data_IF_727444867479
#
_entry.id   IF_727444867479
#
_cell.length_a   1.000
_cell.length_b   1.000
_cell.length_c   1.000
_cell.angle_alpha   90.00
_cell.angle_beta   90.00
_cell.angle_gamma   90.00
#
_symmetry.space_group_name_H-M   'P 1'
#
loop_
_entity.id
_entity.type
_entity.pdbx_description
1 polymer ?
#
# COMPACT_ATOMS: atom_id res chain seq x y z
N UNK A 1 19.18 53.85 19.20
CA UNK A 1 17.58 52.84 18.35
C UNK A 1 18.08 51.45 17.42
N UNK A 2 19.23 52.50 16.22
CA UNK A 2 19.03 52.01 14.72
C UNK A 2 19.71 50.36 15.19
N UNK A 3 20.74 50.63 16.05
CA UNK A 3 21.39 49.34 16.16
C UNK A 3 20.57 48.25 16.56
N UNK A 4 20.11 48.29 17.74
CA UNK A 4 18.90 47.47 18.13
C UNK A 4 17.92 47.22 17.23
N UNK A 5 17.46 47.27 15.82
CA UNK A 5 16.54 46.96 15.20
C UNK A 5 17.30 46.40 14.70
N UNK A 6 18.80 46.45 14.05
CA UNK A 6 19.26 45.59 13.12
C UNK A 6 19.62 44.11 13.90
N UNK A 7 19.59 44.52 14.96
CA UNK A 7 20.04 42.85 15.56
C UNK A 7 18.80 41.99 16.02
N UNK A 8 17.73 42.89 16.20
CA UNK A 8 16.07 42.19 15.99
C UNK A 8 15.79 41.49 14.73
N UNK A 9 16.06 41.58 13.63
CA UNK A 9 15.99 41.45 12.01
C UNK A 9 16.85 40.35 12.09
N UNK A 10 18.09 40.17 12.81
CA UNK A 10 18.86 39.20 12.44
C UNK A 10 18.32 38.34 13.04
N UNK A 11 18.32 38.42 14.29
CA UNK A 11 17.41 36.95 15.23
C UNK A 11 16.10 36.41 14.34
N UNK A 12 15.51 37.04 13.64
CA UNK A 12 14.26 36.24 13.25
C UNK A 12 14.70 35.53 11.85
N UNK A 13 15.61 35.80 11.18
CA UNK A 13 15.73 35.31 10.01
C UNK A 13 16.83 33.37 10.45
N UNK A 14 16.78 33.52 11.75
CA UNK A 14 17.62 32.18 11.68
C UNK A 14 16.68 31.38 12.10
N UNK A 15 15.27 31.61 12.59
CA UNK A 15 14.26 30.69 12.48
C UNK A 15 13.76 29.83 11.59
N UNK A 16 14.18 30.06 10.60
CA UNK A 16 13.29 29.47 9.07
C UNK A 16 14.11 28.43 8.18
N UNK A 17 15.56 27.79 9.35
CA UNK A 17 15.85 26.43 8.93
C UNK A 17 14.95 25.50 9.54
N UNK A 18 13.81 25.28 9.08
CA UNK A 18 12.77 24.26 9.25
C UNK A 18 13.54 23.04 8.29
N UNK A 19 14.07 22.15 9.07
CA UNK A 19 14.74 20.96 8.56
C UNK A 19 13.61 20.56 7.52
N UNK A 20 13.68 20.73 6.48
CA UNK A 20 13.08 20.07 5.49
C UNK A 20 12.96 18.92 5.50
N UNK A 21 13.12 17.92 6.58
CA UNK A 21 12.97 16.58 6.16
C UNK A 21 12.36 16.13 4.53
N UNK A 22 13.56 15.96 4.14
CA UNK A 22 13.66 15.50 2.48
C UNK A 22 12.28 14.14 2.94
N UNK A 23 11.10 14.17 2.62
CA UNK A 23 9.70 13.26 2.67
C UNK A 23 10.62 12.09 1.84
N UNK A 24 10.71 11.10 2.84
CA UNK A 24 11.24 9.65 2.09
C UNK A 24 10.03 9.10 1.04
N UNK A 25 10.53 9.02 -0.18
CA UNK A 25 9.70 8.55 -0.86
C UNK A 25 9.16 7.12 -1.14
N UNK A 26 8.05 6.71 -1.32
CA UNK A 26 7.70 5.29 -1.08
C UNK A 26 8.89 4.16 -1.50
N UNK A 27 8.11 3.08 -0.92
CA UNK A 27 9.12 1.71 -1.46
C UNK A 27 8.38 0.97 -2.05
N UNK A 28 9.47 0.76 -2.98
CA UNK A 28 8.92 0.14 -4.45
C UNK A 28 9.47 -1.57 -4.38
N UNK A 29 7.68 -2.45 -4.42
CA UNK A 29 8.38 -3.52 -4.79
C UNK A 29 8.19 -4.45 -6.19
N UNK A 30 8.66 -4.91 -7.46
CA UNK A 30 8.85 -5.38 -8.41
C UNK A 30 8.15 -6.70 -8.41
N UNK A 31 7.20 -7.19 -9.09
CA UNK A 31 6.38 -8.04 -9.08
C UNK A 31 5.81 -8.50 -10.60
N UNK A 32 6.05 -9.49 -11.59
CA UNK A 32 4.93 -9.90 -12.64
C UNK A 32 3.53 -9.78 -12.92
N UNK A 33 2.70 -9.18 -13.50
CA UNK A 33 1.76 -9.34 -13.34
C UNK A 33 1.32 -10.36 -13.39
N UNK A 34 -0.47 -10.37 -12.95
CA UNK A 34 -1.59 -11.73 -12.96
C UNK A 34 -1.30 -12.68 -14.13
N UNK A 35 -1.28 -11.25 -15.41
CA UNK A 35 -1.69 -12.24 -16.84
C UNK A 35 -0.40 -12.42 -17.40
N UNK A 36 0.86 -12.03 -16.51
CA UNK A 36 2.03 -12.11 -16.92
C UNK A 36 2.32 -14.03 -16.17
N UNK A 37 2.15 -14.09 -15.20
CA UNK A 37 1.68 -15.25 -14.42
C UNK A 37 1.06 -16.27 -14.54
N UNK A 38 -0.21 -16.24 -15.13
CA UNK A 38 -0.95 -17.05 -15.64
C UNK A 38 -0.84 -17.36 -17.23
N UNK A 39 -0.44 -16.43 -18.55
CA UNK A 39 0.22 -16.83 -19.02
C UNK A 39 1.59 -17.81 -19.87
N UNK A 40 2.17 -18.13 -18.75
CA UNK A 40 3.38 -19.04 -18.14
C UNK A 40 3.00 -20.06 -17.53
N UNK A 41 1.99 -19.99 -17.03
CA UNK A 41 1.88 -21.16 -15.65
C UNK A 41 2.17 -21.30 -15.04
N UNK A 42 2.98 -20.11 -14.69
CA UNK A 42 3.47 -19.78 -12.71
C UNK A 42 2.18 -19.29 -11.55
N UNK A 43 1.26 -20.49 -11.80
CA UNK A 43 0.60 -20.28 -10.64
C UNK A 43 0.21 -21.77 -9.68
N UNK A 44 -0.26 -21.74 -9.07
CA UNK A 44 -0.58 -22.50 -7.25
C UNK A 44 -2.01 -22.76 -7.33
N UNK A 45 -2.55 -23.84 -6.72
CA UNK A 45 -3.30 -24.11 -6.10
C UNK A 45 -3.26 -24.07 -4.33
N UNK A 46 -3.90 -23.04 -3.94
CA UNK A 46 -4.29 -23.54 -2.20
C UNK A 46 -5.38 -23.30 -1.77
N UNK A 47 -5.45 -24.17 -0.76
CA UNK A 47 -6.61 -24.59 -0.40
C UNK A 47 -7.42 -23.49 1.38
N UNK A 48 -8.28 -22.97 0.56
CA UNK A 48 -8.95 -21.48 1.91
C UNK A 48 -9.69 -22.31 2.09
N UNK A 49 -9.98 -23.38 3.48
CA UNK A 49 -11.03 -23.99 4.06
C UNK A 49 -11.59 -24.75 3.73
N UNK A 50 -11.20 -25.52 2.72
CA UNK A 50 -11.98 -26.39 1.78
C UNK A 50 -12.07 -25.82 0.77
N UNK A 51 -12.39 -24.48 -0.06
CA UNK A 51 -12.08 -23.72 -1.14
C UNK A 51 -10.97 -23.85 -2.19
N UNK A 52 -10.57 -24.43 -2.63
CA UNK A 52 -9.64 -25.13 -3.70
C UNK A 52 -9.92 -23.30 -4.50
N UNK A 53 -8.37 -22.37 -4.30
CA UNK A 53 -8.31 -21.37 -5.30
C UNK A 53 -7.34 -21.31 -6.02
N UNK A 54 -7.23 -20.67 -7.20
CA UNK A 54 -5.88 -20.43 -8.08
C UNK A 54 -4.95 -19.42 -7.64
N UNK A 55 -3.62 -19.51 -7.54
CA UNK A 55 -3.14 -17.95 -6.64
C UNK A 55 -1.30 -18.27 -8.15
N UNK A 56 -1.42 -17.06 -8.18
CA UNK A 56 0.14 -16.92 -8.61
C UNK A 56 1.42 -17.29 -7.71
N UNK A 57 2.50 -18.05 -8.18
CA UNK A 57 3.61 -18.76 -8.13
C UNK A 57 4.11 -17.64 -8.41
N UNK A 58 4.15 -16.69 -7.51
CA UNK A 58 5.65 -15.33 -7.90
C UNK A 58 7.42 -16.16 -7.46
N UNK A 59 7.34 -17.04 -6.59
CA UNK A 59 8.33 -17.54 -6.00
C UNK A 59 9.07 -18.73 -7.27
N UNK A 60 8.02 -19.48 -7.69
CA UNK A 60 8.47 -20.12 -9.51
C UNK A 60 8.91 -19.26 -9.98
N UNK A 61 8.15 -18.26 -10.36
CA UNK A 61 8.70 -17.42 -11.61
C UNK A 61 9.53 -16.60 -11.44
N UNK A 62 9.97 -15.93 -10.40
CA UNK A 62 11.21 -15.56 -10.15
C UNK A 62 12.80 -16.50 -10.21
N UNK A 63 12.23 -18.14 -9.84
CA UNK A 63 13.46 -18.82 -9.82
C UNK A 63 13.63 -19.21 -11.01
N UNK A 64 12.82 -19.39 -11.89
CA UNK A 64 12.83 -20.47 -13.09
C UNK A 64 12.36 -19.47 -14.60
N UNK A 65 12.03 -18.23 -14.31
CA UNK A 65 12.37 -17.15 -15.42
C UNK A 65 13.63 -15.97 -15.29
N UNK A 66 14.24 -16.24 -15.82
CA UNK A 66 15.63 -15.43 -15.81
C UNK A 66 15.52 -14.12 -16.84
N UNK A 67 14.41 -14.08 -17.62
CA UNK A 67 13.76 -12.62 -18.14
C UNK A 67 13.54 -11.80 -17.10
N UNK A 68 12.71 -12.64 -15.80
CA UNK A 68 11.29 -12.00 -15.35
C UNK A 68 12.62 -11.12 -14.23
N UNK A 69 13.78 -12.22 -13.74
CA UNK A 69 14.55 -11.65 -12.84
C UNK A 69 15.37 -10.39 -13.64
N UNK A 70 16.07 -10.08 -14.43
CA UNK A 70 16.90 -9.56 -15.26
C UNK A 70 15.70 -8.22 -15.43
N UNK A 71 14.32 -8.34 -15.60
CA UNK A 71 13.93 -7.12 -15.80
C UNK A 71 13.13 -6.55 -14.27
N UNK A 72 13.25 -7.08 -13.44
CA UNK A 72 12.79 -6.60 -12.31
C UNK A 72 14.05 -5.80 -11.92
N UNK A 73 14.94 -6.82 -11.91
CA UNK A 73 16.47 -6.15 -11.68
C UNK A 73 16.63 -4.55 -12.28
N UNK A 74 16.41 -4.49 -13.62
CA UNK A 74 16.54 -3.27 -14.27
C UNK A 74 15.80 -2.25 -13.92
N UNK A 75 14.03 -2.44 -14.00
CA UNK A 75 13.14 -1.83 -13.11
C UNK A 75 14.08 -0.93 -11.83
N UNK A 76 14.21 -1.84 -11.15
CA UNK A 76 15.16 -1.59 -9.82
C UNK A 76 16.03 -0.70 -9.86
N UNK A 77 17.15 -1.04 -10.59
CA UNK A 77 17.97 0.24 -10.79
C UNK A 77 17.45 1.67 -11.74
N UNK A 78 16.55 1.43 -12.41
CA UNK A 78 16.11 2.85 -12.82
C UNK A 78 15.37 3.53 -12.06
N UNK A 79 14.60 2.89 -11.17
CA UNK A 79 13.71 3.53 -9.79
C UNK A 79 14.59 3.79 -8.57
N UNK A 80 15.92 3.31 -8.65
CA UNK A 80 16.91 3.36 -7.59
C UNK A 80 17.59 4.49 -8.21
N UNK A 81 17.55 4.90 -8.70
CA UNK A 81 18.49 5.72 -9.79
C UNK A 81 17.63 7.37 -9.59
N UNK A 82 16.09 6.95 -9.91
CA UNK A 82 15.00 8.21 -9.26
C UNK A 82 15.01 8.35 -7.73
N UNK A 83 15.74 7.50 -6.72
CA UNK A 83 15.74 8.22 -5.59
C UNK A 83 14.73 7.05 -5.04
N UNK A 84 13.85 5.99 -5.28
CA UNK A 84 12.88 5.44 -4.53
C UNK A 84 13.85 4.07 -4.18
N UNK A 85 13.43 4.16 -2.87
CA UNK A 85 14.06 2.48 -2.04
C UNK A 85 13.13 1.20 -2.78
N UNK A 86 14.04 0.40 -2.89
CA UNK A 86 13.69 -0.45 -3.34
C UNK A 86 13.83 -2.42 -2.82
N UNK A 87 12.78 -2.60 -2.36
CA UNK A 87 12.36 -4.03 -2.02
C UNK A 87 12.46 -5.24 -2.76
N UNK A 88 13.40 -6.02 -2.80
CA UNK A 88 13.45 -7.21 -3.70
C UNK A 88 12.58 -8.58 -3.40
N UNK A 89 11.71 -8.55 -4.54
CA UNK A 89 10.53 -9.98 -3.33
C UNK A 89 11.54 -11.10 -3.56
N UNK A 90 11.95 -11.68 -3.75
CA UNK A 90 12.67 -12.90 -3.28
C UNK A 90 13.49 -12.72 -2.14
N UNK A 91 14.30 -11.45 -1.88
CA UNK A 91 15.25 -11.26 -1.01
C UNK A 91 13.75 -11.43 0.68
N UNK A 92 12.99 -10.52 0.00
CA UNK A 92 12.07 -10.43 1.21
C UNK A 92 10.83 -11.91 1.36
N UNK A 93 10.61 -12.24 0.08
CA UNK A 93 10.27 -13.33 0.50
C UNK A 93 10.92 -14.73 1.11
N UNK A 94 12.04 -15.04 1.24
CA UNK A 94 13.24 -16.00 1.99
C UNK A 94 12.60 -15.28 3.35
N UNK A 95 13.22 -14.24 3.71
CA UNK A 95 13.11 -13.81 5.35
C UNK A 95 11.60 -13.94 6.08
N UNK A 96 10.83 -13.88 5.20
CA UNK A 96 9.32 -14.21 5.54
C UNK A 96 9.27 -15.71 5.82
N UNK A 97 9.87 -16.64 4.88
CA UNK A 97 9.96 -18.06 5.63
C UNK A 97 10.42 -18.37 6.53
N UNK A 98 12.07 -18.12 6.69
CA UNK A 98 12.26 -17.96 7.65
C UNK A 98 11.60 -17.68 8.84
N UNK A 99 11.23 -16.36 8.69
CA UNK A 99 10.44 -15.95 10.13
C UNK A 99 8.99 -16.93 10.78
N UNK A 100 8.55 -18.04 9.62
CA UNK A 100 7.05 -18.21 9.82
C UNK A 100 7.80 -19.79 9.95
N UNK A 101 9.35 -20.37 9.48
CA UNK A 101 9.82 -21.96 10.36
C UNK A 101 10.03 -21.31 11.69
N UNK A 102 10.68 -20.02 11.87
CA UNK A 102 11.14 -19.43 13.69
C UNK A 102 9.67 -20.00 14.50
N UNK A 103 8.37 -19.23 13.68
CA UNK A 103 7.52 -18.71 14.57
C UNK A 103 6.92 -20.12 14.55
N UNK A 104 6.26 -20.99 14.14
CA UNK A 104 6.34 -22.87 14.04
C UNK A 104 6.67 -23.42 15.41
N UNK A 105 8.12 -23.10 15.39
CA UNK A 105 8.95 -24.02 16.48
C UNK A 105 8.26 -23.40 18.01
N UNK A 106 8.28 -22.18 17.51
CA UNK A 106 7.57 -21.50 19.19
C UNK A 106 5.93 -21.34 19.26
N UNK A 107 5.44 -21.42 18.73
CA UNK A 107 3.92 -21.99 19.02
C UNK A 107 3.90 -23.14 18.79
N UNK A 108 3.28 -23.81 19.72
CA UNK A 108 2.43 -25.06 19.83
C UNK A 108 1.03 -24.65 20.04
N UNK A 109 0.92 -25.32 18.69
CA UNK A 109 -0.75 -25.42 17.76
C UNK A 109 -1.30 -24.29 18.02
N UNK A 110 -1.31 -23.33 16.71
CA UNK A 110 -2.94 -21.99 16.78
C UNK A 110 -3.71 -22.73 15.76
N UNK A 111 -4.60 -22.75 16.22
CA UNK A 111 -6.00 -23.27 15.78
C UNK A 111 -6.24 -22.53 14.19
N UNK A 112 -6.76 -23.38 13.10
CA UNK A 112 -6.90 -22.84 11.71
C UNK A 112 -7.20 -21.53 11.22
N UNK A 113 -5.88 -21.14 11.37
CA UNK A 113 -5.65 -19.36 10.64
C UNK A 113 -6.42 -19.68 9.29
N UNK A 114 -7.11 -18.75 8.69
CA UNK A 114 -7.22 -18.12 6.92
C UNK A 114 -5.82 -18.53 6.82
N UNK A 115 -6.26 -19.31 5.67
CA UNK A 115 -4.54 -19.39 4.64
C UNK A 115 -4.24 -18.04 4.08
N UNK A 116 -3.52 -17.20 4.49
CA UNK A 116 -2.85 -15.66 3.61
C UNK A 116 -2.51 -16.45 2.30
N UNK A 117 -2.33 -15.35 1.48
CA UNK A 117 -1.50 -15.55 0.04
C UNK A 117 -0.46 -15.45 0.69
N UNK A 118 0.95 -15.67 0.30
CA UNK A 118 2.36 -15.14 0.42
C UNK A 118 2.09 -13.60 -0.17
N UNK A 119 1.78 -13.46 -1.08
CA UNK A 119 1.88 -11.89 -1.14
C UNK A 119 1.23 -11.42 -0.68
N UNK A 120 -0.22 -11.36 0.19
CA UNK A 120 -0.90 -10.70 0.97
C UNK A 120 0.25 -10.71 2.40
N UNK A 121 0.92 -11.66 2.49
CA UNK A 121 1.81 -11.76 3.68
C UNK A 121 2.89 -11.17 3.83
N UNK A 122 3.57 -10.61 2.56
CA UNK A 122 4.59 -9.72 2.29
C UNK A 122 4.33 -8.70 2.35
N UNK A 123 2.68 -7.59 1.65
CA UNK A 123 2.42 -6.53 1.77
C UNK A 123 1.95 -6.30 3.24
N UNK A 124 1.76 -7.41 4.12
CA UNK A 124 1.59 -6.65 5.38
C UNK A 124 2.87 -6.73 6.37
N UNK A 125 3.78 -7.77 6.09
CA UNK A 125 4.65 -7.55 6.77
C UNK A 125 6.27 -7.15 6.34
N UNK A 126 6.58 -7.00 4.88
CA UNK A 126 7.73 -6.52 4.47
C UNK A 126 6.54 -4.69 4.26
N UNK A 127 6.07 -4.30 4.17
CA UNK A 127 5.29 -2.77 4.32
C UNK A 127 5.83 -1.95 3.38
N UNK A 128 5.65 -2.15 2.07
CA UNK A 128 6.26 -1.50 0.76
C UNK A 128 5.04 -0.81 0.42
N UNK A 129 5.66 0.54 -0.38
CA UNK A 129 4.45 1.40 -0.21
C UNK A 129 3.33 1.59 -2.13
N UNK A 130 4.38 1.45 -2.84
CA UNK A 130 3.76 0.76 -4.36
C UNK A 130 4.30 -0.99 -4.55
N UNK A 131 3.75 -1.01 -5.38
CA UNK A 131 3.77 -2.54 -6.41
C UNK A 131 3.49 -1.83 -7.64
N UNK A 132 4.96 -2.42 -8.14
CA UNK A 132 4.89 -2.60 -9.96
C UNK A 132 4.74 -3.67 -10.20
N UNK A 133 3.93 -3.65 -11.21
CA UNK A 133 3.35 -4.93 -12.08
C UNK A 133 3.81 -4.98 -13.40
N UNK A 134 4.68 -5.59 -13.63
CA UNK A 134 5.57 -5.59 -14.68
C UNK A 134 4.68 -6.57 -15.93
N UNK A 135 4.52 -6.70 -17.17
CA UNK A 135 3.94 -7.44 -17.58
C UNK A 135 4.76 -7.19 -19.30
N UNK A 136 5.46 -7.99 -20.28
CA UNK A 136 5.68 -8.14 -21.44
C UNK A 136 5.36 -9.52 -22.52
N UNK A 137 5.19 -8.69 -23.75
CA UNK A 137 5.02 -9.98 -24.60
C UNK A 137 6.07 -9.56 -25.86
N UNK A 138 6.64 -11.03 -26.28
CA UNK A 138 7.56 -10.83 -27.65
C UNK A 138 6.86 -10.75 -29.11
N UNK A 139 7.11 -10.28 -29.97
CA UNK A 139 6.11 -9.76 -31.14
C UNK A 139 7.29 -10.12 -31.57
N UNK A 140 6.76 -11.46 -33.09
CA UNK A 140 8.15 -11.76 -34.00
C UNK A 140 6.97 -10.99 -35.43
N UNK A 141 8.40 -10.27 -35.64
CA UNK A 141 8.27 -9.36 -37.01
C UNK A 141 9.09 -9.13 -37.87
N UNK A 142 8.89 -8.60 -39.19
CA UNK A 142 9.59 -9.08 -40.15
C UNK A 142 10.78 -8.65 -40.37
N UNK A 143 11.29 -8.06 -39.51
CA UNK A 143 12.95 -7.02 -39.09
C UNK A 143 13.56 -7.43 -37.75
N UNK A 144 13.17 -8.99 -37.47
CA UNK A 144 13.34 -9.41 -35.65
C UNK A 144 12.35 -9.05 -34.64
N UNK A 145 13.03 -9.08 -33.80
CA UNK A 145 11.50 -9.20 -32.76
C UNK A 145 11.33 -7.43 -32.11
N UNK A 146 9.92 -7.59 -31.56
CA UNK A 146 9.79 -6.09 -31.07
C UNK A 146 9.52 -6.52 -29.35
N UNK A 147 8.68 -5.67 -28.41
CA UNK A 147 8.31 -5.79 -27.20
C UNK A 147 7.78 -4.94 -26.61
N UNK A 148 6.14 -5.39 -26.19
CA UNK A 148 5.27 -4.64 -26.05
C UNK A 148 5.39 -5.17 -24.48
N UNK A 149 5.52 -3.74 -23.49
CA UNK A 149 5.89 -3.69 -22.17
C UNK A 149 4.38 -2.73 -21.64
N UNK A 150 4.14 -3.95 -20.63
CA UNK A 150 3.20 -2.78 -19.83
C UNK A 150 3.79 -2.85 -18.36
N UNK A 151 3.52 -1.75 -17.73
CA UNK A 151 4.02 -1.63 -16.05
C UNK A 151 2.82 -0.38 -15.54
N UNK A 152 2.67 -0.90 -14.36
CA UNK A 152 1.26 -0.38 -13.47
C UNK A 152 1.73 -0.47 -11.97
N UNK A 153 1.49 0.87 -11.35
CA UNK A 153 1.80 0.73 -9.75
C UNK A 153 0.87 0.91 -9.08
N UNK A 154 0.53 0.16 -8.38
CA UNK A 154 -0.52 -0.34 -7.32
C UNK A 154 0.08 0.75 -6.11
N UNK A 155 -0.61 1.43 -5.77
CA UNK A 155 -0.67 1.99 -4.15
C UNK A 155 -1.01 0.95 -3.40
N UNK A 156 -0.37 0.49 -2.37
CA UNK A 156 -0.84 -0.79 -1.45
C UNK A 156 -1.65 -0.57 -0.17
N UNK A 157 -2.17 1.12 -0.05
CA UNK A 157 -2.96 1.10 1.08
C UNK A 157 -4.06 1.67 0.32
N UNK A 158 -4.66 2.30 -0.82
CA UNK A 158 -5.77 2.36 -1.48
C UNK A 158 -6.08 1.29 -2.53
N UNK A 159 -5.07 0.57 -3.19
CA UNK A 159 -5.26 -0.51 -3.82
C UNK A 159 -5.65 -0.08 -5.45
N UNK A 160 -5.22 1.62 -5.30
CA UNK A 160 -5.38 2.57 -6.53
C UNK A 160 -4.36 2.33 -7.68
N UNK A 161 -4.51 1.99 -8.96
CA UNK A 161 -3.61 2.37 -9.92
C UNK A 161 -2.68 3.80 -9.89
N UNK A 162 -1.95 4.50 -9.68
CA UNK A 162 -1.09 5.58 -9.42
C UNK A 162 -0.65 5.86 -10.87
N UNK A 163 0.12 5.04 -11.14
CA UNK A 163 1.31 5.16 -12.67
C UNK A 163 0.40 4.06 -13.32
N UNK A 164 0.80 4.19 -14.71
CA UNK A 164 1.06 3.38 -15.80
C UNK A 164 1.96 3.86 -17.14
N UNK A 165 2.55 2.71 -17.64
CA UNK A 165 3.44 2.77 -18.67
C UNK A 165 3.00 2.07 -19.74
N UNK A 166 2.66 2.14 -21.14
CA UNK A 166 2.43 0.73 -21.91
C UNK A 166 3.02 1.48 -23.09
N UNK A 167 3.72 0.29 -23.93
CA UNK A 167 4.66 0.76 -24.99
C UNK A 167 4.88 -0.57 -25.66
N UNK A 168 4.92 -0.49 -27.08
CA UNK A 168 5.53 -1.57 -28.33
C UNK A 168 6.76 -0.85 -28.78
N UNK A 169 8.09 -1.22 -27.86
CA UNK A 169 9.44 -1.01 -28.58
C UNK A 169 9.74 -1.57 -30.29
N UNK A 170 10.45 -0.75 -30.78
CA UNK A 170 10.81 -0.99 -31.88
C UNK A 170 11.12 -2.34 -32.72
N UNK A 171 11.01 -3.08 -33.36
CA UNK A 171 11.46 -4.41 -33.84
C UNK A 171 13.38 -4.06 -34.29
N UNK A 172 13.88 -5.11 -33.70
CA UNK A 172 15.70 -5.12 -34.08
C UNK A 172 15.37 -6.58 -34.02
N UNK A 173 16.52 -6.98 -34.88
CA UNK A 173 17.56 -8.41 -34.36
C UNK A 173 18.27 -8.01 -33.62
N UNK A 174 17.99 -8.27 -32.01
CA UNK A 174 18.88 -7.73 -30.66
C UNK A 174 18.06 -8.89 -29.87
N UNK A 175 19.14 -9.45 -28.78
CA UNK A 175 18.77 -10.46 -27.98
C UNK A 175 17.83 -10.05 -27.20
N UNK A 176 16.55 -10.48 -26.72
CA UNK A 176 14.83 -10.00 -26.05
C UNK A 176 15.49 -9.18 -24.87
N UNK A 177 16.83 -9.45 -24.13
CA UNK A 177 16.83 -8.83 -22.98
C UNK A 177 17.44 -7.18 -23.34
N UNK A 178 17.78 -6.84 -24.37
CA UNK A 178 18.13 -5.70 -24.91
C UNK A 178 16.80 -4.98 -25.59
N UNK A 179 15.82 -5.57 -25.93
CA UNK A 179 14.46 -5.05 -26.45
C UNK A 179 13.84 -4.91 -25.46
N UNK A 180 13.52 -5.28 -24.17
CA UNK A 180 12.89 -4.99 -23.03
C UNK A 180 13.90 -3.67 -22.33
N UNK A 181 15.16 -3.57 -21.69
CA UNK A 181 15.59 -3.08 -21.53
C UNK A 181 15.07 -1.08 -22.29
N UNK A 182 15.66 -1.55 -23.81
CA UNK A 182 15.12 -0.31 -24.29
C UNK A 182 13.85 0.18 -24.55
N UNK A 183 12.67 -0.97 -24.49
CA UNK A 183 11.21 -0.52 -24.26
C UNK A 183 11.17 0.15 -22.57
N UNK A 184 12.13 -0.26 -21.53
CA UNK A 184 11.49 -0.21 -20.23
C UNK A 184 12.22 1.62 -20.22
N UNK A 185 13.77 1.85 -21.16
CA UNK A 185 14.05 3.32 -20.79
C UNK A 185 13.17 3.82 -21.50
N UNK A 186 12.31 4.04 -23.10
CA UNK A 186 11.52 4.69 -23.44
C UNK A 186 10.14 5.00 -22.81
N UNK A 187 9.80 4.21 -21.96
CA UNK A 187 8.55 4.58 -21.09
C UNK A 187 8.98 5.22 -19.67
N UNK A 188 9.81 5.10 -19.02
CA UNK A 188 10.51 5.19 -17.40
C UNK A 188 10.21 6.13 -17.47
N UNK A 189 10.40 7.66 -17.89
CA UNK A 189 10.32 9.10 -17.69
C UNK A 189 8.91 9.41 -17.61
N UNK A 190 8.29 9.16 -18.66
CA UNK A 190 6.81 9.28 -18.06
C UNK A 190 5.87 8.65 -17.00
N UNK A 191 6.61 7.43 -16.71
CA UNK A 191 5.95 6.62 -15.44
C UNK A 191 6.82 7.37 -14.38
N UNK A 192 8.43 7.51 -13.86
CA UNK A 192 7.96 8.40 -12.92
C UNK A 192 7.57 9.35 -12.56
N UNK A 193 7.06 10.81 -13.90
CA UNK A 193 6.53 11.88 -13.32
C UNK A 193 5.01 11.24 -13.10
N UNK A 194 4.46 10.17 -13.21
CA UNK A 194 3.17 9.86 -12.69
C UNK A 194 3.41 9.86 -11.32
N UNK A 195 4.41 8.50 -11.04
CA UNK A 195 4.68 8.39 -9.71
C UNK A 195 5.38 9.18 -8.78
N UNK A 196 6.05 10.42 -9.00
CA UNK A 196 6.15 12.05 -8.10
C UNK A 196 5.10 12.29 -8.35
N UNK A 197 4.13 12.71 -8.88
CA UNK A 197 2.91 12.97 -9.13
C UNK A 197 2.26 12.74 -7.92
N UNK A 198 1.88 11.20 -7.70
CA UNK A 198 1.23 10.68 -6.34
C UNK A 198 1.93 11.08 -5.52
N UNK A 199 3.45 10.77 -5.03
CA UNK A 199 4.40 11.05 -3.61
C UNK A 199 3.37 12.78 -3.24
N UNK A 200 3.90 13.17 -4.37
CA UNK A 200 3.55 15.12 -3.99
C UNK A 200 2.11 15.34 -3.67
N UNK A 201 0.94 14.02 -4.08
CA UNK A 201 0.05 14.07 -3.32
C UNK A 201 -0.50 13.33 -2.00
N UNK A 202 0.28 12.51 -1.72
CA UNK A 202 0.32 11.72 -0.36
C UNK A 202 1.30 12.46 0.60
N UNK A 203 2.16 13.37 0.25
CA UNK A 203 2.69 14.76 1.08
C UNK A 203 1.29 15.86 1.56
N UNK A 204 0.60 16.05 0.36
CA UNK A 204 -0.23 17.37 0.48
C UNK A 204 -1.42 16.90 1.28
N UNK A 205 -1.91 15.85 0.88
CA UNK A 205 -3.26 15.33 1.11
C UNK A 205 -3.19 14.25 2.30
N UNK A 206 -2.16 13.62 2.58
CA UNK A 206 -2.45 12.67 3.30
C UNK A 206 -2.24 11.18 2.30
N UNK A 207 -2.54 9.91 3.23
CA UNK A 207 -2.10 8.81 2.77
C UNK A 207 -3.70 8.59 2.74
N UNK A 208 -4.41 7.85 1.42
CA UNK A 208 -5.62 7.25 1.05
C UNK A 208 -5.76 5.94 2.23
N UNK A 209 -6.68 5.56 2.85
CA UNK A 209 -7.14 4.76 3.78
C UNK A 209 -8.84 3.72 3.12
N UNK A 210 -9.25 3.20 3.78
CA UNK A 210 -10.55 2.21 4.12
C UNK A 210 -10.89 2.15 4.97
N UNK A 211 -12.01 2.49 6.29
CA UNK A 211 -12.19 1.93 7.32
C UNK A 211 -13.43 1.37 7.73
N UNK A 212 -13.57 0.28 8.06
CA UNK A 212 -15.12 -0.51 8.11
C UNK A 212 -15.19 -0.45 9.17
N UNK A 213 -16.88 0.19 9.93
CA UNK A 213 -16.96 -0.14 11.33
C UNK A 213 -17.96 -1.40 11.26
N UNK A 214 -18.50 -2.01 12.03
CA UNK A 214 -19.14 -3.28 12.18
C UNK A 214 -19.75 -3.27 14.03
N UNK A 215 -20.68 -3.66 13.94
CA UNK A 215 -21.53 -4.22 15.32
C UNK A 215 -21.39 -5.27 15.33
N UNK A 216 -20.91 -6.22 16.59
CA UNK A 216 -21.56 -7.24 16.85
C UNK A 216 -22.82 -8.12 16.54
N UNK A 217 -22.98 -9.02 16.12
CA UNK A 217 -24.91 -9.27 16.12
C UNK A 217 -25.49 -9.90 17.57
N UNK A 218 -24.63 -9.60 18.61
CA UNK A 218 -25.06 -9.52 19.89
C UNK A 218 -26.69 -8.53 20.05
N UNK A 219 -26.88 -7.57 18.80
CA UNK A 219 -27.70 -6.12 19.35
C UNK A 219 -27.86 -5.39 20.20
N UNK A 220 -26.57 -5.18 21.20
CA UNK A 220 -26.41 -4.90 22.32
C UNK A 220 -26.03 -3.58 21.39
N UNK A 221 -25.62 -2.87 20.14
CA UNK A 221 -24.44 -1.53 20.28
C UNK A 221 -25.33 -1.68 18.39
N UNK A 222 -25.48 -0.35 18.07
CA UNK A 222 -25.55 0.06 16.74
C UNK A 222 -25.35 1.27 16.32
N UNK A 223 -25.12 1.37 14.96
CA UNK A 223 -24.65 2.84 14.67
C UNK A 223 -25.96 4.12 14.86
N UNK A 224 -26.97 3.94 14.87
CA UNK A 224 -28.16 4.34 15.33
C UNK A 224 -27.89 4.72 16.85
N UNK A 225 -27.73 4.38 17.88
CA UNK A 225 -27.76 4.54 19.28
C UNK A 225 -27.34 6.12 19.12
N UNK A 226 -27.85 6.70 19.98
CA UNK A 226 -27.88 8.32 20.64
C UNK A 226 -27.03 8.18 21.55
N UNK A 227 -26.19 9.29 21.95
CA UNK A 227 -25.53 9.62 23.42
C UNK A 227 -26.38 10.42 23.72
N UNK A 228 -25.83 10.72 24.67
CA UNK A 228 -26.44 11.67 25.85
C UNK A 228 -27.07 13.20 24.74
N UNK A 229 -26.30 13.84 23.91
CA UNK A 229 -26.34 14.65 23.55
C UNK A 229 -27.31 14.50 21.99
N UNK A 230 -28.02 13.58 21.82
CA UNK A 230 -28.91 13.38 21.24
C UNK A 230 -28.31 12.95 19.78
N UNK A 231 -26.96 12.81 19.48
CA UNK A 231 -26.12 12.05 17.99
C UNK A 231 -25.51 10.99 17.83
N UNK A 232 -25.98 10.79 16.96
CA UNK A 232 -25.87 9.27 16.44
C UNK A 232 -24.76 8.50 16.87
N UNK A 233 -24.44 7.06 16.94
CA UNK A 233 -22.91 6.99 16.75
C UNK A 233 -22.17 7.36 15.51
N UNK A 234 -22.91 7.10 14.74
CA UNK A 234 -22.41 7.12 13.06
C UNK A 234 -22.30 8.24 13.21
N UNK A 235 -22.46 9.82 13.13
CA UNK A 235 -22.38 10.77 13.21
C UNK A 235 -21.25 11.07 13.84
N UNK A 236 -21.28 10.76 15.69
CA UNK A 236 -20.04 10.82 16.64
C UNK A 236 -18.38 10.07 15.80
N UNK A 237 -18.52 9.07 15.02
CA UNK A 237 -17.92 8.68 14.03
C UNK A 237 -17.06 9.08 13.44
N UNK A 238 -18.30 9.81 12.51
CA UNK A 238 -17.54 10.48 10.97
C UNK A 238 -17.18 12.08 11.68
N UNK A 239 -17.66 12.65 12.59
CA UNK A 239 -16.87 13.51 13.39
C UNK A 239 -15.66 13.69 13.59
N UNK A 240 -15.10 12.65 14.22
CA UNK A 240 -14.35 12.34 14.69
C UNK A 240 -13.10 11.77 13.68
N UNK A 241 -13.19 11.44 12.79
CA UNK A 241 -13.12 10.81 11.47
C UNK A 241 -12.56 12.04 10.53
N UNK A 242 -13.74 13.19 10.49
CA UNK A 242 -12.68 15.07 9.99
C UNK A 242 -12.40 15.27 10.75
N UNK A 243 -12.01 15.37 12.31
CA UNK A 243 -11.29 15.88 13.08
C UNK A 243 -9.95 15.38 12.72
N UNK A 244 -9.44 14.52 12.80
CA UNK A 244 -8.12 13.57 12.57
C UNK A 244 -8.16 12.98 11.23
N UNK A 245 -8.57 13.37 10.07
CA UNK A 245 -7.73 13.57 8.42
C UNK A 245 -7.31 14.60 8.39
N UNK A 246 -6.38 14.76 7.16
CA UNK A 246 -6.12 16.10 6.16
C UNK A 246 -6.82 16.24 5.95
N UNK A 247 -7.34 17.62 5.86
CA UNK A 247 -7.97 18.57 5.68
C UNK A 247 -9.66 18.08 5.98
N UNK A 248 -9.72 17.33 6.63
CA UNK A 248 -10.94 16.73 7.05
C UNK A 248 -11.60 15.79 6.05
N UNK A 249 -10.81 15.03 5.35
CA UNK A 249 -11.36 14.18 4.04
C UNK A 249 -11.35 12.88 4.07
N UNK A 250 -12.51 12.61 4.26
CA UNK A 250 -12.89 11.18 3.78
C UNK A 250 -14.35 10.73 3.47
N UNK A 251 -14.95 9.79 2.75
CA UNK A 251 -16.53 9.87 2.22
C UNK A 251 -17.09 8.38 3.09
N UNK A 252 -18.14 8.90 3.49
CA UNK A 252 -18.83 7.50 3.88
C UNK A 252 -20.01 7.10 2.52
N UNK A 253 -19.27 5.91 2.68
CA UNK A 253 -19.59 5.68 0.99
C UNK A 253 -21.03 4.35 1.41
N UNK A 254 -21.50 3.90 2.63
CA UNK A 254 -22.44 3.21 2.80
C UNK A 254 -22.30 3.11 4.61
N UNK A 255 -23.72 3.28 4.74
CA UNK A 255 -24.49 3.31 6.48
C UNK A 255 -25.34 2.69 6.34
N UNK A 256 -25.69 1.58 7.25
CA UNK A 256 -26.54 0.93 7.83
C UNK A 256 -26.27 0.81 9.13
N UNK A 257 -27.42 0.40 10.08
CA UNK A 257 -27.83 0.39 11.59
C UNK A 257 -26.65 -0.93 11.99
N UNK A 258 -25.75 -1.93 11.30
CA UNK A 258 -24.61 -2.52 11.78
C UNK A 258 -23.43 -2.33 11.40
N UNK A 259 -23.52 -1.78 10.15
CA UNK A 259 -22.09 -1.42 9.17
C UNK A 259 -22.22 -0.05 8.70
N UNK A 260 -20.99 0.77 8.80
CA UNK A 260 -20.64 1.59 8.39
C UNK A 260 -19.59 1.21 7.21
N UNK A 261 -19.14 2.20 6.50
CA UNK A 261 -17.80 1.97 5.27
C UNK A 261 -17.38 3.17 5.29
N UNK A 262 -16.15 3.87 5.13
CA UNK A 262 -15.54 5.02 5.12
C UNK A 262 -14.63 4.57 4.20
N UNK A 263 -14.12 5.34 2.91
CA UNK A 263 -13.32 5.58 1.77
C UNK A 263 -12.73 6.63 1.50
N UNK A 264 -11.58 6.77 0.69
CA UNK A 264 -10.96 7.88 0.65
C UNK A 264 -10.89 8.65 1.91
N UNK A 265 -10.01 7.68 3.64
CA UNK A 265 -10.26 8.51 4.42
C UNK A 265 -8.62 9.35 4.74
N UNK A 266 -8.06 10.07 4.39
CA UNK A 266 -6.82 10.96 4.10
C UNK A 266 -6.03 10.96 5.43
N UNK A 267 -5.36 9.96 5.84
CA UNK A 267 -4.41 9.85 7.14
C UNK A 267 -2.90 10.66 6.82
N UNK A 268 -2.39 11.26 7.66
CA UNK A 268 -1.05 11.56 7.99
C UNK A 268 -0.28 10.77 7.63
N UNK A 269 0.57 11.16 6.96
CA UNK A 269 1.72 10.08 6.66
C UNK A 269 2.48 9.84 7.76
N UNK A 270 2.87 10.61 8.51
CA UNK A 270 3.84 9.99 9.82
C UNK A 270 2.86 10.49 11.33
N UNK A 271 2.89 9.83 12.29
CA UNK A 271 2.41 10.52 13.66
C UNK A 271 3.12 11.43 14.25
N UNK A 272 2.91 12.59 15.22
CA UNK A 272 4.15 12.82 15.83
C UNK A 272 5.01 12.88 16.23
N UNK A 273 5.45 11.75 16.27
CA UNK A 273 6.25 10.66 16.59
C UNK A 273 7.29 10.55 15.62
N UNK A 274 7.37 10.72 14.23
CA UNK A 274 7.63 10.63 12.95
C UNK A 274 7.37 9.22 12.36
N UNK A 275 6.49 7.98 13.51
CA UNK A 275 6.43 7.14 12.90
C UNK A 275 5.36 6.56 11.72
N UNK A 276 5.70 5.92 10.45
CA UNK A 276 4.18 5.81 9.39
C UNK A 276 3.34 5.25 9.96
N UNK A 277 1.96 6.60 9.23
CA UNK A 277 0.51 5.66 9.60
C UNK A 277 -0.04 5.00 8.62
N UNK A 278 -0.69 3.96 9.32
CA UNK A 278 -1.88 2.97 8.63
C UNK A 278 -2.95 2.68 8.98
N UNK A 279 -3.95 2.05 8.32
CA UNK A 279 -5.25 1.63 8.53
C UNK A 279 -5.58 1.14 9.96
N UNK A 280 -4.27 0.31 10.64
CA UNK A 280 -4.86 -0.26 11.81
C UNK A 280 -4.35 0.75 12.52
N UNK A 281 -3.09 1.97 12.66
CA UNK A 281 -3.09 2.96 13.66
C UNK A 281 -4.02 3.88 13.67
N UNK A 282 -4.47 4.84 12.53
CA UNK A 282 -5.35 4.80 12.56
C UNK A 282 -7.15 4.48 13.16
N UNK A 283 -7.20 3.22 12.86
CA UNK A 283 -8.89 2.80 14.05
C UNK A 283 -8.08 2.67 15.21
N UNK A 284 -6.48 2.50 15.89
CA UNK A 284 -6.22 2.48 17.36
C UNK A 284 -6.53 3.72 18.01
N UNK A 285 -6.46 4.78 17.05
CA UNK A 285 -6.84 5.81 17.89
C UNK A 285 -7.78 5.96 17.89
N UNK A 286 -8.79 5.61 16.93
CA UNK A 286 -10.61 5.72 16.79
C UNK A 286 -10.90 4.83 18.12
N UNK A 287 -10.40 4.23 17.89
CA UNK A 287 -10.36 3.09 18.99
C UNK A 287 -10.68 2.87 20.75
N UNK A 288 -9.49 4.02 20.70
CA UNK A 288 -9.39 5.01 22.41
C UNK A 288 -10.17 6.05 22.74
N UNK A 289 -10.67 6.76 21.29
CA UNK A 289 -11.73 7.49 21.68
C UNK A 289 -12.69 7.02 21.92
N UNK A 290 -13.66 6.03 21.63
CA UNK A 290 -14.65 5.43 21.85
C UNK A 290 -14.55 4.48 22.73
N UNK A 291 -13.45 4.19 23.34
CA UNK A 291 -13.70 3.78 24.90
C UNK A 291 -13.53 4.66 25.86
N UNK A 292 -13.25 6.01 26.07
CA UNK A 292 -13.01 7.00 26.17
C UNK A 292 -14.66 7.29 26.69
N UNK A 293 -15.41 7.32 25.89
CA UNK A 293 -16.97 7.18 25.65
C UNK A 293 -17.63 5.52 26.14
N UNK A 294 -16.94 4.68 26.53
CA UNK A 294 -17.44 3.38 27.18
C UNK A 294 -17.99 2.97 26.01
N UNK A 295 -17.66 3.09 24.99
CA UNK A 295 -18.09 2.28 23.25
C UNK A 295 -17.02 0.80 24.15
N UNK A 296 -16.85 -0.56 24.22
CA UNK A 296 -16.51 -1.28 23.84
C UNK A 296 -16.30 -1.61 22.52
N UNK A 297 -14.23 -1.55 21.68
CA UNK A 297 -14.30 -2.21 20.27
C UNK A 297 -13.48 -2.98 20.40
N UNK A 298 -12.82 -3.68 18.74
CA UNK A 298 -11.78 -4.22 18.54
C UNK A 298 -11.59 -3.69 17.59
N UNK A 299 -10.16 -3.52 17.17
CA UNK A 299 -9.43 -3.31 15.34
C UNK A 299 -8.79 -4.75 15.02
N UNK A 300 -9.45 -4.94 13.96
CA UNK A 300 -9.08 -6.45 13.21
C UNK A 300 -8.21 -5.66 11.66
N UNK A 301 -6.84 -5.78 11.86
CA UNK A 301 -6.17 -5.19 10.64
C UNK A 301 -6.64 -6.27 9.51
N UNK A 302 -6.27 -5.44 8.17
CA UNK A 302 -6.53 -6.23 6.68
C UNK A 302 -6.09 -5.54 5.54
N UNK A 303 -4.72 -5.38 5.91
CA UNK A 303 -3.02 -5.27 5.22
C UNK A 303 -2.66 -3.57 5.73
N UNK A 304 -2.46 -2.83 4.53
CA UNK A 304 -1.99 -1.73 5.33
C UNK A 304 -2.71 -0.55 5.10
N UNK A 305 -3.89 -0.84 4.24
CA UNK A 305 -4.53 0.55 3.93
C UNK A 305 -5.76 0.45 4.47
N UNK A 306 -6.26 -1.24 4.72
CA UNK A 306 -8.00 -1.46 5.13
C UNK A 306 -7.89 -1.82 6.80
N UNK A 307 -9.07 -1.40 7.68
CA UNK A 307 -8.78 -1.68 9.06
C UNK A 307 -10.40 -1.67 9.45
N UNK A 308 -10.95 -2.59 10.03
CA UNK A 308 -12.08 -3.09 10.56
C UNK A 308 -12.02 -3.09 12.21
N UNK A 309 -13.18 -2.07 12.75
CA UNK A 309 -13.38 -1.91 13.30
C UNK A 309 -14.98 -2.32 14.19
N UNK A 310 -14.85 -3.55 15.08
CA UNK A 310 -16.06 -4.09 15.58
C UNK A 310 -16.26 -3.29 17.05
N UNK A 311 -17.45 -2.91 16.83
CA UNK A 311 -18.04 -1.92 18.10
C UNK A 311 -19.28 -3.64 18.82
N UNK A 312 -19.06 -3.47 20.41
CA UNK A 312 -19.84 -3.73 21.30
C UNK A 312 -18.88 -5.38 21.73
N UNK A 313 -19.26 -6.01 22.22
CA UNK A 313 -18.61 -7.33 23.09
C UNK A 313 -19.25 -8.50 22.10
N UNK A 314 -18.62 -9.55 21.94
CA UNK A 314 -19.01 -10.76 21.62
C UNK A 314 -19.59 -11.76 22.74
#
# INVERSE_FOLDING_TARGET
MKQLLVSSLFLLMTNLCVLAQTAKKPTIMVIPSDHWCTSRYFTKVMDNQGKKVTINDYEAAFREDAELYSVAAKIGEIMAADGYPIKDYMQEYKSLMDEQTEEEVTMSSMGSMIEETPLDMLRRRVKYDIELRVDWTINQEAKGHSVSLNIAAIDTYSNKQVAAANGTGKAADKIVVRLIENALLEQMSNFALQLNKHFEDLQTNGREISLQIRCWDSGMITLEDENEDGDELIDVIAEWIEDNTVKGAYNLASNTETRAKFEQVRIPMFNEKGRAMDARMFANQLRKYLREQSIECKVMNKGLGEAVLVLGEK
#
